data_IF_188012887045
#
_entry.id   IF_188012887045
#
_cell.length_a   1.000
_cell.length_b   1.000
_cell.length_c   1.000
_cell.angle_alpha   90.00
_cell.angle_beta   90.00
_cell.angle_gamma   90.00
#
_symmetry.space_group_name_H-M   'P 1'
#
loop_
_entity.id
_entity.type
_entity.pdbx_description
1 polymer ?
#
# COMPACT_ATOMS: atom_id res chain seq x y z
N UNK A 1 13.41 -1.67 11.99
CA UNK A 1 12.34 -2.94 11.93
C UNK A 1 11.05 -2.20 11.32
N UNK A 2 10.84 -2.01 10.50
CA UNK A 2 9.04 -1.33 10.56
C UNK A 2 7.98 -2.27 11.09
N UNK A 3 7.26 -1.96 11.65
CA UNK A 3 5.99 -2.15 12.66
C UNK A 3 5.25 -3.21 11.66
N UNK A 4 5.40 -3.34 10.67
CA UNK A 4 4.18 -3.89 9.69
C UNK A 4 4.85 -5.89 9.48
N UNK A 5 5.98 -6.34 10.29
CA UNK A 5 5.97 -7.58 10.53
C UNK A 5 5.54 -8.63 10.76
N UNK A 6 4.09 -7.92 11.32
CA UNK A 6 3.18 -9.06 12.54
C UNK A 6 2.01 -8.85 11.92
N UNK A 7 1.51 -8.12 10.10
CA UNK A 7 0.29 -8.22 9.58
C UNK A 7 0.71 -8.75 7.67
N UNK A 8 -0.47 -9.07 7.83
CA UNK A 8 -0.46 -9.80 6.51
C UNK A 8 -1.36 -8.61 5.61
N UNK A 9 -2.24 -7.85 5.97
CA UNK A 9 -3.27 -6.89 5.19
C UNK A 9 -2.26 -5.56 6.13
N UNK A 10 -2.63 -4.46 5.26
CA UNK A 10 -2.93 -3.12 5.43
C UNK A 10 -4.24 -2.59 5.20
N UNK A 11 -4.74 -2.01 6.33
CA UNK A 11 -5.95 -1.03 6.08
C UNK A 11 -5.55 0.30 5.10
N UNK A 12 -6.01 0.98 4.26
CA UNK A 12 -5.58 2.15 3.49
C UNK A 12 -7.00 2.90 3.02
N UNK A 13 -7.23 4.01 2.74
CA UNK A 13 -8.44 4.83 2.64
C UNK A 13 -8.50 5.17 1.14
N UNK A 14 -8.94 5.06 -0.24
CA UNK A 14 -8.90 6.50 -0.92
C UNK A 14 -9.47 7.47 -0.58
N UNK A 15 -8.23 8.48 -1.31
CA UNK A 15 -8.69 9.64 -0.74
C UNK A 15 -9.86 10.64 -1.67
N UNK A 16 -10.00 10.04 -2.68
CA UNK A 16 -11.21 10.04 -3.35
C UNK A 16 -12.67 10.04 -3.11
N UNK A 17 -12.70 8.54 -2.94
CA UNK A 17 -14.00 8.25 -2.64
C UNK A 17 -14.60 7.82 -0.60
N UNK A 18 -13.07 8.17 -0.11
CA UNK A 18 -13.26 7.94 1.26
C UNK A 18 -13.80 6.22 1.75
N UNK A 19 -13.60 5.54 0.62
CA UNK A 19 -13.48 3.81 1.18
C UNK A 19 -12.59 3.38 1.78
N UNK A 20 -12.70 2.80 2.73
CA UNK A 20 -12.31 1.73 3.35
C UNK A 20 -11.19 0.33 2.04
N UNK A 21 -9.96 0.19 1.75
CA UNK A 21 -9.88 -0.60 1.36
C UNK A 21 -7.99 -1.34 2.41
N UNK A 22 -8.34 -2.81 1.76
CA UNK A 22 -7.44 -3.52 2.03
C UNK A 22 -6.29 -4.02 1.24
N UNK A 23 -4.78 -3.80 1.67
CA UNK A 23 -4.02 -4.60 0.69
C UNK A 23 -3.53 -5.52 1.72
N UNK A 24 -2.61 -6.59 0.74
CA UNK A 24 -2.35 -7.53 1.36
C UNK A 24 -0.59 -6.74 1.09
N UNK A 25 0.44 -7.22 2.09
CA UNK A 25 1.71 -6.53 1.85
C UNK A 25 2.59 -7.01 0.83
N UNK A 26 2.56 -8.63 0.50
CA UNK A 26 3.21 -9.47 -0.23
C UNK A 26 2.42 -9.70 -1.67
N UNK A 27 1.75 -10.34 -1.86
CA UNK A 27 1.32 -10.48 -2.89
C UNK A 27 0.72 -8.80 -3.55
N UNK A 28 0.12 -7.46 -2.81
CA UNK A 28 -0.20 -6.73 -3.20
C UNK A 28 -1.67 -6.82 -3.53
N UNK A 29 -2.52 -7.38 -3.07
CA UNK A 29 -3.94 -8.19 -3.40
C UNK A 29 -4.59 -6.95 -2.66
N UNK A 30 -5.56 -6.17 -3.66
CA UNK A 30 -6.80 -5.33 -3.07
C UNK A 30 -8.12 -6.03 -3.13
N UNK A 31 -8.76 -5.65 -1.66
CA UNK A 31 -9.97 -6.72 -1.41
C UNK A 31 -10.87 -5.19 -0.45
N UNK A 32 -12.12 -4.98 -0.97
CA UNK A 32 -12.77 -4.07 -0.06
C UNK A 32 -13.16 -4.64 1.07
N UNK A 33 -13.01 -5.97 1.20
CA UNK A 33 -13.65 -7.06 2.51
C UNK A 33 -13.01 -8.02 2.80
N UNK A 34 -11.85 -7.84 4.33
CA UNK A 34 -11.23 -8.59 4.31
C UNK A 34 -11.80 -10.10 4.61
N UNK A 35 -10.94 -11.34 4.60
CA UNK A 35 -11.12 -12.55 4.91
C UNK A 35 -11.53 -12.39 6.51
N UNK A 36 -12.57 -13.59 6.75
CA UNK A 36 -12.36 -13.89 8.55
C UNK A 36 -11.32 -14.60 9.27
N UNK A 37 -10.37 -13.90 10.18
CA UNK A 37 -9.31 -13.86 10.52
C UNK A 37 -8.21 -13.79 10.05
N UNK A 38 -8.10 -12.24 9.49
CA UNK A 38 -7.32 -11.71 8.15
C UNK A 38 -6.18 -10.62 9.62
N UNK A 39 -4.95 -10.88 9.45
CA UNK A 39 -4.39 -9.74 10.22
C UNK A 39 -4.11 -8.86 9.70
N UNK A 40 -4.85 -7.39 10.13
CA UNK A 40 -4.67 -6.48 9.21
C UNK A 40 -3.94 -5.35 10.49
N UNK A 41 -3.28 -4.49 9.76
CA UNK A 41 -2.32 -3.26 10.35
C UNK A 41 -3.75 -1.94 9.95
N UNK A 42 -4.66 -1.52 10.94
CA UNK A 42 -5.77 -0.55 11.01
C UNK A 42 -5.06 0.45 10.56
N UNK A 43 -5.33 1.65 10.07
CA UNK A 43 -5.16 2.83 9.70
C UNK A 43 -4.58 3.60 10.65
N UNK A 44 -3.46 4.33 10.69
CA UNK A 44 -3.32 5.19 12.08
C UNK A 44 -2.62 6.09 11.41
N UNK A 45 -2.29 7.41 12.50
CA UNK A 45 -1.86 8.52 12.10
C UNK A 45 -0.65 8.73 12.02
N UNK A 46 0.90 7.75 12.38
CA UNK A 46 1.85 7.31 12.03
C UNK A 46 2.00 6.19 10.62
N UNK A 47 0.57 6.15 9.84
CA UNK A 47 1.09 5.47 9.06
C UNK A 47 1.34 6.37 7.62
N UNK A 48 2.37 6.13 6.92
CA UNK A 48 2.82 6.87 5.70
C UNK A 48 2.66 5.83 4.50
N UNK A 49 1.73 6.23 3.32
CA UNK A 49 2.16 5.82 2.21
C UNK A 49 3.29 5.85 1.37
N UNK A 50 4.25 4.76 0.82
CA UNK A 50 5.24 5.23 -0.14
C UNK A 50 4.67 4.93 -1.48
N UNK A 51 4.80 6.02 -2.64
CA UNK A 51 4.49 5.87 -3.62
C UNK A 51 5.95 6.37 -4.84
N UNK A 52 5.86 5.84 -5.69
CA UNK A 52 6.64 6.23 -6.75
C UNK A 52 6.39 6.97 -7.76
N UNK A 53 6.30 8.26 -8.09
CA UNK A 53 6.45 9.06 -9.02
C UNK A 53 6.96 8.69 -10.22
N UNK A 54 6.23 8.51 -11.21
CA UNK A 54 6.90 8.13 -12.26
C UNK A 54 7.37 9.62 -13.26
N UNK A 55 6.86 10.80 -13.25
CA UNK A 55 7.45 11.96 -13.54
C UNK A 55 8.53 12.54 -13.20
N UNK A 56 8.84 12.46 -11.74
CA UNK A 56 10.09 12.75 -11.41
C UNK A 56 11.04 11.74 -11.36
N UNK A 57 10.54 10.47 -11.27
CA UNK A 57 11.45 9.47 -10.67
C UNK A 57 11.99 9.40 -9.31
N UNK A 58 11.24 9.48 -8.56
CA UNK A 58 11.39 9.70 -7.11
C UNK A 58 10.63 8.78 -6.50
N UNK A 59 10.79 8.86 -5.34
CA UNK A 59 9.97 8.22 -4.10
C UNK A 59 9.07 9.20 -3.35
N UNK A 60 7.95 9.31 -3.23
CA UNK A 60 6.99 10.34 -2.27
C UNK A 60 6.32 9.43 -0.99
N UNK A 61 6.27 10.18 -0.17
CA UNK A 61 5.38 9.58 1.35
C UNK A 61 4.48 10.57 1.24
N UNK A 62 3.06 9.69 1.18
CA UNK A 62 1.92 10.38 1.87
C UNK A 62 1.17 9.84 3.17
N UNK A 63 0.58 11.01 3.75
CA UNK A 63 -0.14 10.60 5.50
C UNK A 63 -1.27 10.79 5.11
N UNK A 64 -2.39 9.90 4.97
CA UNK A 64 -3.70 10.28 4.89
C UNK A 64 -4.32 11.23 5.72
N UNK A 65 -3.92 10.75 7.28
CA UNK A 65 -4.75 11.39 8.48
C UNK A 65 -4.52 12.71 8.34
N UNK A 66 -3.35 13.36 8.04
CA UNK A 66 -2.93 14.17 8.26
C UNK A 66 -3.00 15.20 7.17
N UNK A 67 -3.32 14.50 5.73
CA UNK A 67 -3.02 14.81 4.38
C UNK A 67 -1.52 15.63 3.85
N UNK A 68 -0.66 15.45 4.53
CA UNK A 68 0.78 15.31 4.06
C UNK A 68 1.29 14.57 3.06
N UNK A 69 2.28 15.25 2.22
CA UNK A 69 3.30 14.82 1.37
C UNK A 69 4.57 15.19 1.59
N UNK A 70 5.26 14.11 1.52
CA UNK A 70 6.86 14.11 1.55
C UNK A 70 7.86 14.03 0.96
N UNK A 71 8.78 14.41 0.56
CA UNK A 71 9.68 13.71 -0.87
C UNK A 71 10.85 12.99 -0.06
N UNK A 72 10.97 12.91 1.18
CA UNK A 72 12.28 12.41 2.12
C UNK A 72 11.09 11.78 3.09
N UNK A 73 11.85 10.57 3.22
CA UNK A 73 11.37 9.57 4.36
C UNK A 73 11.15 9.91 5.52
N UNK A 74 10.09 10.24 6.50
CA UNK A 74 10.01 10.15 7.93
C UNK A 74 10.24 9.51 8.67
N UNK A 75 11.38 10.80 9.78
CA UNK A 75 11.82 9.44 10.94
C UNK A 75 10.82 8.59 11.60
N UNK A 76 11.46 7.66 12.09
CA UNK A 76 10.26 6.88 12.96
C UNK A 76 8.73 6.64 12.33
N UNK A 77 8.03 7.01 10.87
CA UNK A 77 7.14 6.28 10.54
C UNK A 77 7.04 4.97 9.97
N UNK A 78 5.65 4.45 10.20
CA UNK A 78 4.97 3.06 9.59
C UNK A 78 4.97 3.41 7.94
N UNK A 79 5.72 3.17 7.56
CA UNK A 79 6.36 3.61 5.79
C UNK A 79 5.49 1.87 5.22
N UNK A 80 4.35 1.98 4.37
CA UNK A 80 3.71 1.00 3.83
C UNK A 80 4.17 1.25 2.50
N UNK A 81 4.90 -0.29 1.78
CA UNK A 81 5.65 -0.01 0.96
C UNK A 81 4.62 -0.23 -0.35
N UNK A 82 3.48 0.98 -0.76
CA UNK A 82 2.60 1.00 -1.92
C UNK A 82 3.42 0.58 -2.93
N UNK A 83 4.63 1.36 -3.49
CA UNK A 83 5.45 1.24 -4.43
C UNK A 83 5.48 0.12 -5.06
N UNK A 84 6.07 -0.91 -4.31
CA UNK A 84 6.56 -1.69 -4.68
C UNK A 84 5.39 -2.59 -4.26
N UNK A 85 4.52 -2.80 -3.72
CA UNK A 85 3.78 -3.80 -3.93
C UNK A 85 2.69 -3.55 -5.39
N UNK A 86 2.79 -1.95 -5.81
CA UNK A 86 2.39 -2.12 -7.42
C UNK A 86 2.85 -2.20 -8.61
N UNK A 87 4.19 -2.47 -8.17
CA UNK A 87 5.06 -2.87 -9.35
C UNK A 87 5.06 -4.44 -9.39
N UNK A 88 4.89 -4.92 -7.98
CA UNK A 88 4.92 -6.63 -7.94
C UNK A 88 3.52 -7.06 -8.44
N UNK A 89 2.67 -6.46 -8.88
CA UNK A 89 0.64 -6.63 -9.70
C UNK A 89 1.75 -6.63 -10.82
N UNK A 90 1.94 -5.79 -11.33
CA UNK A 90 2.03 -5.36 -12.42
C UNK A 90 3.19 -6.28 -13.09
N UNK A 91 4.10 -6.88 -12.48
CA UNK A 91 5.01 -8.66 -13.03
C UNK A 91 4.04 -9.70 -12.86
N UNK A 92 3.09 -9.76 -12.22
CA UNK A 92 2.07 -10.51 -12.25
C UNK A 92 0.95 -10.73 -13.07
N UNK A 93 0.77 -9.90 -13.28
CA UNK A 93 -0.33 -9.57 -14.31
C UNK A 93 -0.31 -9.63 -15.35
N UNK A 94 1.80 -9.51 -16.39
CA UNK A 94 2.13 -9.22 -17.34
C UNK A 94 2.99 -11.11 -17.68
N UNK A 95 2.57 -12.01 -16.29
CA UNK A 95 3.21 -13.53 -16.20
C UNK A 95 2.02 -14.10 -16.34
N UNK A 96 0.67 -13.69 -16.03
CA UNK A 96 -0.32 -14.67 -16.80
C UNK A 96 -0.38 -14.50 -18.26
N UNK A 97 -0.27 -16.10 -19.01
CA UNK A 97 -0.91 -16.29 -20.40
C UNK A 97 -1.99 -15.72 -20.47
N UNK A 98 -2.81 -15.13 -21.47
CA UNK A 98 -3.81 -15.32 -21.59
C UNK A 98 -4.13 -16.42 -22.24
N UNK A 99 -4.97 -17.22 -21.27
CA UNK A 99 -5.22 -18.93 -21.95
C UNK A 99 -6.44 -18.79 -22.51
N UNK A 100 -6.34 -17.90 -24.12
CA UNK A 100 -6.96 -17.99 -25.03
C UNK A 100 -7.90 -19.08 -25.46
N UNK A 101 -9.38 -19.59 -24.85
CA UNK A 101 -10.50 -20.40 -25.53
C UNK A 101 -10.92 -19.84 -26.56
#
# INVERSE_FOLDING_TARGET
MTAISNFDWVEICDPRTRVPMFVHLESGDCVELLPDGSRVKQLDRNQWWEFYDTGTGRYYYYNYMTEATLWQKPPYADIIPLAKIQSSRLQQQQQQPHSRH
#
